data_IF_394390491201
#
_entry.id   IF_394390491201
#
_cell.length_a   1.000
_cell.length_b   1.000
_cell.length_c   1.000
_cell.angle_alpha   90.00
_cell.angle_beta   90.00
_cell.angle_gamma   90.00
#
_symmetry.space_group_name_H-M   'P 1'
#
loop_
_entity.id
_entity.type
_entity.pdbx_description
1 polymer ?
#
# COMPACT_ATOMS: atom_id res chain seq x y z
N UNK A 1 25.55 24.05 1.21
CA UNK A 1 25.40 22.85 -0.46
C UNK A 1 26.40 22.50 0.15
N UNK A 2 26.71 20.91 -0.45
CA UNK A 2 27.91 19.96 -0.67
C UNK A 2 27.52 18.88 -1.68
N UNK A 3 28.00 18.77 -2.54
CA UNK A 3 28.13 17.38 -3.31
C UNK A 3 29.63 16.83 -3.29
N UNK A 4 29.14 15.50 -3.19
CA UNK A 4 30.21 14.48 -3.00
C UNK A 4 29.99 13.09 -4.66
N UNK A 5 30.48 13.15 -4.80
CA UNK A 5 30.44 12.04 -6.42
C UNK A 5 31.65 11.31 -6.42
N UNK A 6 31.56 10.01 -5.72
CA UNK A 6 32.17 8.63 -5.54
C UNK A 6 32.41 8.47 -7.11
N UNK A 7 33.17 8.44 -7.66
CA UNK A 7 33.97 6.69 -9.19
C UNK A 7 33.21 5.64 -9.36
N UNK A 8 32.21 5.26 -9.47
CA UNK A 8 31.99 3.87 -9.22
C UNK A 8 31.84 3.26 -10.80
N UNK A 9 32.34 2.40 -11.07
CA UNK A 9 32.05 1.70 -12.66
C UNK A 9 31.38 0.37 -12.27
N UNK A 10 30.06 0.82 -12.78
CA UNK A 10 29.00 -0.37 -12.75
C UNK A 10 29.02 -0.76 -14.68
N UNK A 11 29.01 -2.37 -14.75
CA UNK A 11 28.28 -2.34 -15.98
C UNK A 11 27.27 -2.04 -16.54
N UNK A 12 26.66 -1.17 -17.82
CA UNK A 12 26.26 -0.70 -18.40
C UNK A 12 24.77 -1.85 -18.49
N UNK A 13 23.52 -2.03 -17.47
CA UNK A 13 22.30 -2.64 -17.33
C UNK A 13 21.77 -2.42 -18.63
N UNK A 14 21.77 -3.22 -19.96
CA UNK A 14 20.76 -3.11 -20.94
C UNK A 14 19.41 -3.47 -20.52
N UNK A 15 18.46 -3.42 -21.07
CA UNK A 15 17.38 -3.15 -20.66
C UNK A 15 16.55 -4.91 -21.58
N UNK A 16 17.59 -5.46 -21.83
CA UNK A 16 17.49 -6.78 -23.05
C UNK A 16 17.70 -7.97 -21.28
N UNK A 17 18.69 -7.64 -21.15
CA UNK A 17 19.20 -8.18 -20.25
C UNK A 17 18.52 -7.98 -18.68
N UNK A 18 18.29 -6.85 -18.45
CA UNK A 18 17.18 -6.89 -17.23
C UNK A 18 15.49 -7.78 -17.76
N UNK A 19 15.01 -7.51 -18.84
CA UNK A 19 13.78 -8.22 -19.46
C UNK A 19 14.09 -9.86 -19.15
N UNK A 20 15.45 -10.34 -19.87
CA UNK A 20 15.48 -11.87 -19.38
C UNK A 20 15.88 -11.97 -18.49
N UNK A 21 16.32 -11.30 -17.15
CA UNK A 21 15.93 -11.67 -15.97
C UNK A 21 14.82 -11.96 -15.52
N UNK A 22 13.81 -10.66 -15.32
CA UNK A 22 13.08 -10.33 -15.01
C UNK A 22 11.88 -12.11 -15.69
N UNK A 23 11.92 -12.23 -16.87
CA UNK A 23 11.30 -13.32 -17.34
C UNK A 23 11.96 -14.56 -17.16
N UNK A 24 12.90 -14.86 -16.73
CA UNK A 24 13.67 -15.91 -15.96
C UNK A 24 12.61 -15.98 -14.15
N UNK A 25 13.01 -14.97 -13.74
CA UNK A 25 12.38 -14.52 -12.64
C UNK A 25 11.26 -15.45 -12.20
N UNK A 26 10.31 -14.71 -13.09
CA UNK A 26 8.67 -15.10 -13.35
C UNK A 26 8.57 -16.25 -13.92
N UNK A 27 9.01 -17.04 -14.95
CA UNK A 27 8.78 -18.29 -15.50
C UNK A 27 9.58 -19.54 -14.58
N UNK A 28 10.89 -19.18 -14.06
CA UNK A 28 11.57 -19.99 -13.72
C UNK A 28 11.72 -20.36 -12.49
N UNK A 29 10.40 -19.85 -11.07
CA UNK A 29 10.40 -19.72 -10.17
C UNK A 29 10.38 -21.24 -9.05
N UNK A 30 11.12 -22.01 -8.96
CA UNK A 30 11.32 -23.29 -8.09
C UNK A 30 10.99 -22.97 -6.72
N UNK A 31 9.95 -24.15 -6.10
CA UNK A 31 9.92 -23.47 -4.44
C UNK A 31 9.77 -25.35 -4.25
N UNK A 32 10.50 -25.00 -2.58
CA UNK A 32 10.72 -26.24 -2.50
C UNK A 32 10.58 -26.22 -0.49
N UNK A 33 9.07 -27.66 -0.52
CA UNK A 33 8.92 -27.90 0.82
C UNK A 33 8.66 -28.90 1.08
N UNK A 34 9.16 -29.70 2.25
CA UNK A 34 9.77 -31.00 2.76
C UNK A 34 10.80 -31.42 1.66
N UNK A 35 10.12 -32.27 1.24
CA UNK A 35 11.05 -33.26 0.45
C UNK A 35 10.33 -33.04 -0.89
N UNK A 36 9.64 -32.16 -1.66
CA UNK A 36 8.50 -32.45 -2.89
C UNK A 36 9.40 -30.76 -2.94
N UNK A 37 9.75 -30.86 -4.34
CA UNK A 37 9.76 -29.85 -5.31
C UNK A 37 8.67 -29.25 -6.30
N UNK A 38 7.56 -27.94 -5.93
CA UNK A 38 7.15 -27.02 -7.07
C UNK A 38 7.59 -25.68 -7.59
N UNK A 39 7.05 -25.85 -9.34
CA UNK A 39 7.30 -25.00 -9.94
C UNK A 39 6.18 -24.15 -9.54
N UNK A 40 6.48 -22.25 -9.30
CA UNK A 40 5.70 -21.15 -9.57
C UNK A 40 5.30 -21.03 -10.91
N UNK A 41 3.42 -21.32 -11.15
CA UNK A 41 3.16 -20.88 -12.41
C UNK A 41 2.93 -19.76 -12.25
N UNK A 42 1.75 -19.23 -11.45
CA UNK A 42 1.58 -17.81 -11.25
C UNK A 42 2.06 -16.57 -10.36
N UNK A 43 1.74 -15.58 -10.42
CA UNK A 43 2.08 -14.24 -9.52
C UNK A 43 3.79 -14.26 -9.76
N UNK A 44 4.48 -13.03 -9.19
CA UNK A 44 5.56 -12.61 -9.09
C UNK A 44 6.07 -13.37 -7.29
N UNK A 45 7.15 -14.02 -7.52
CA UNK A 45 7.87 -14.58 -5.97
C UNK A 45 7.74 -13.50 -4.68
N UNK A 46 7.61 -13.80 -3.66
CA UNK A 46 7.65 -13.25 -3.05
C UNK A 46 9.00 -13.55 -2.18
N UNK A 47 9.72 -12.42 -1.85
CA UNK A 47 10.69 -11.66 -1.19
C UNK A 47 12.10 -11.60 -1.75
N UNK A 48 11.25 -12.06 -2.75
CA UNK A 48 12.59 -11.05 -4.01
C UNK A 48 12.58 -9.41 -4.12
N UNK A 49 13.64 -8.76 -3.74
CA UNK A 49 13.83 -7.09 -3.90
C UNK A 49 12.95 -6.87 -4.52
N UNK A 50 12.87 -6.79 -6.27
CA UNK A 50 12.09 -6.56 -7.44
C UNK A 50 10.48 -6.90 -7.70
N UNK A 51 10.34 -7.52 -6.36
CA UNK A 51 8.39 -7.84 -6.58
C UNK A 51 7.59 -6.81 -6.60
N UNK A 52 8.14 -5.94 -5.16
CA UNK A 52 7.21 -4.60 -4.91
C UNK A 52 6.78 -3.91 -6.46
N UNK A 53 8.03 -4.23 -7.07
CA UNK A 53 8.50 -2.79 -8.02
C UNK A 53 7.96 -3.85 -9.56
N UNK A 54 7.75 -4.67 -9.42
CA UNK A 54 7.29 -5.64 -10.65
C UNK A 54 5.33 -5.39 -10.64
N UNK A 55 5.09 -5.72 -9.10
CA UNK A 55 3.45 -5.80 -8.67
C UNK A 55 3.20 -4.17 -8.99
N UNK A 56 3.79 -2.98 -9.17
CA UNK A 56 3.62 -1.50 -9.03
C UNK A 56 3.62 -1.60 -10.68
N UNK A 57 4.79 -2.31 -11.49
CA UNK A 57 4.66 -1.87 -13.14
C UNK A 57 3.11 -2.54 -13.35
N UNK A 58 2.94 -3.47 -12.96
CA UNK A 58 1.78 -4.43 -13.91
C UNK A 58 0.59 -3.42 -13.42
N UNK A 59 0.01 -3.42 -11.66
CA UNK A 59 -1.36 -2.38 -11.69
C UNK A 59 -0.72 -1.33 -11.89
N UNK A 60 0.32 -0.35 -12.01
CA UNK A 60 0.73 0.85 -12.85
C UNK A 60 -0.30 1.25 -14.50
N UNK A 61 0.21 -0.47 -15.19
CA UNK A 61 -0.25 -0.54 -16.39
C UNK A 61 -1.34 -0.76 -16.51
N UNK A 62 -2.44 -1.36 -15.83
CA UNK A 62 -3.55 -1.49 -15.53
C UNK A 62 -4.61 -0.29 -15.03
N UNK A 63 -4.11 0.58 -14.45
CA UNK A 63 -5.00 1.42 -13.72
C UNK A 63 -4.75 2.20 -14.50
N UNK A 64 -3.80 2.94 -15.77
CA UNK A 64 -3.10 3.78 -16.87
C UNK A 64 -4.55 3.06 -18.21
N UNK A 65 -4.94 1.85 -17.70
CA UNK A 65 -5.94 1.37 -19.02
C UNK A 65 -7.16 1.69 -18.75
N UNK A 66 -7.32 1.40 -17.48
CA UNK A 66 -8.54 1.27 -17.09
C UNK A 66 -8.97 2.29 -16.18
N UNK A 67 -8.42 3.43 -15.65
CA UNK A 67 -8.58 4.29 -14.59
C UNK A 67 -7.98 5.72 -15.49
N UNK A 68 -7.99 6.15 -16.50
CA UNK A 68 -7.27 7.29 -17.40
C UNK A 68 -7.87 8.25 -16.53
N UNK A 69 -9.09 8.99 -16.52
CA UNK A 69 -9.82 9.56 -16.31
C UNK A 69 -10.06 9.93 -14.97
N UNK A 70 -9.83 8.56 -14.00
CA UNK A 70 -10.24 8.97 -12.69
C UNK A 70 -9.77 10.24 -11.58
N UNK A 71 -8.58 10.45 -11.85
CA UNK A 71 -8.35 12.00 -11.42
C UNK A 71 -8.97 13.03 -11.97
N UNK A 72 -9.53 13.21 -13.07
CA UNK A 72 -10.40 14.80 -13.37
C UNK A 72 -11.56 14.97 -12.32
N UNK A 73 -11.86 15.76 -12.29
CA UNK A 73 -12.98 16.57 -11.72
C UNK A 73 -12.67 16.28 -10.42
N UNK A 74 -11.29 16.46 -9.54
CA UNK A 74 -10.91 16.32 -8.31
C UNK A 74 -10.84 15.09 -7.48
N UNK A 75 -11.01 14.10 -8.35
CA UNK A 75 -10.21 12.23 -8.27
C UNK A 75 -9.04 12.22 -8.10
N UNK A 76 -9.01 11.96 -6.58
CA UNK A 76 -7.94 11.17 -6.45
C UNK A 76 -7.48 9.14 -6.61
N UNK A 77 -6.79 8.80 -7.29
CA UNK A 77 -6.52 7.65 -7.20
C UNK A 77 -4.98 7.43 -6.56
N UNK A 78 -4.94 7.11 -5.26
CA UNK A 78 -3.84 6.66 -4.55
C UNK A 78 -3.13 4.73 -4.27
N UNK A 79 -2.49 4.52 -4.43
CA UNK A 79 -2.24 3.00 -4.51
C UNK A 79 -1.27 2.87 -3.77
N UNK A 80 -0.61 1.72 -2.74
CA UNK A 80 0.43 1.35 -2.37
C UNK A 80 0.52 -0.26 -2.51
N UNK A 81 1.62 -0.61 -3.45
CA UNK A 81 1.70 -1.61 -4.25
C UNK A 81 -0.01 -2.34 -4.58
N UNK A 82 -0.68 -3.44 -3.46
CA UNK A 82 -1.73 -3.98 -3.64
C UNK A 82 -3.16 -3.25 -2.62
N UNK A 83 -2.81 -2.06 -2.30
CA UNK A 83 -4.11 -1.30 -1.50
C UNK A 83 -4.50 -0.40 -2.50
N UNK A 84 -5.09 0.14 -3.05
CA UNK A 84 -6.45 1.29 -3.67
C UNK A 84 -7.36 1.94 -2.51
N UNK A 85 -6.64 3.47 -2.92
CA UNK A 85 -7.81 4.22 -1.95
C UNK A 85 -8.16 5.11 -3.21
N UNK A 86 -9.58 5.67 -3.64
CA UNK A 86 -9.61 6.70 -4.02
C UNK A 86 -10.66 7.46 -3.39
N UNK A 87 -10.58 8.89 -3.62
CA UNK A 87 -10.99 10.40 -3.02
C UNK A 87 -11.70 10.71 -4.31
N UNK A 88 -12.80 10.89 -4.29
CA UNK A 88 -13.71 11.78 -5.69
C UNK A 88 -15.01 12.37 -4.71
N UNK A 89 -15.25 13.72 -5.39
CA UNK A 89 -16.60 14.06 -5.28
C UNK A 89 -17.90 13.83 -5.90
N UNK A 90 -17.15 12.46 -6.89
CA UNK A 90 -18.20 12.09 -7.96
C UNK A 90 -18.90 10.52 -7.33
N UNK A 91 -20.31 10.41 -6.94
CA UNK A 91 -20.20 9.26 -6.47
C UNK A 91 -20.04 8.05 -7.93
N UNK A 92 -20.52 8.54 -8.95
CA UNK A 92 -20.67 7.87 -9.99
C UNK A 92 -19.66 6.99 -10.43
N UNK A 93 -18.02 7.33 -10.34
CA UNK A 93 -16.82 7.21 -10.23
C UNK A 93 -16.37 6.61 -9.63
N UNK A 94 -17.02 7.11 -7.88
CA UNK A 94 -17.14 5.86 -7.08
C UNK A 94 -17.24 4.30 -7.10
N UNK A 95 -18.95 4.53 -7.94
CA UNK A 95 -19.54 3.43 -8.13
C UNK A 95 -18.97 2.13 -8.93
N UNK A 96 -18.24 3.60 -10.13
CA UNK A 96 -17.71 2.35 -11.34
C UNK A 96 -16.35 2.00 -10.58
N UNK A 97 -16.28 2.73 -10.01
CA UNK A 97 -14.39 2.25 -9.54
C UNK A 97 -14.75 0.78 -8.45
N UNK A 98 -15.83 0.65 -7.33
CA UNK A 98 -16.09 0.29 -6.75
C UNK A 98 -16.61 -1.17 -7.65
N UNK A 99 -16.83 -1.31 -8.75
CA UNK A 99 -17.75 -1.98 -9.59
C UNK A 99 -16.64 -3.04 -10.21
N UNK A 100 -15.62 -2.27 -10.51
CA UNK A 100 -14.36 -2.51 -11.75
C UNK A 100 -13.52 -3.60 -11.20
N UNK A 101 -13.55 -3.09 -9.63
CA UNK A 101 -12.37 -3.75 -8.59
C UNK A 101 -13.40 -5.23 -8.23
N UNK A 102 -14.20 -5.26 -7.79
CA UNK A 102 -14.98 -6.30 -7.13
C UNK A 102 -15.26 -7.35 -8.22
N UNK A 103 -15.77 -7.11 -9.47
CA UNK A 103 -15.88 -7.89 -10.61
C UNK A 103 -14.66 -8.74 -11.45
N UNK A 104 -13.45 -7.89 -10.68
CA UNK A 104 -12.10 -8.09 -10.19
C UNK A 104 -11.32 -7.88 -12.03
N UNK A 105 -10.07 -7.83 -12.09
CA UNK A 105 -9.45 -7.95 -13.49
C UNK A 105 -8.67 -8.74 -13.43
N UNK A 106 -9.21 -9.47 -14.37
CA UNK A 106 -8.65 -11.00 -14.99
C UNK A 106 -7.20 -10.70 -15.47
N UNK A 107 -6.76 -10.10 -16.80
CA UNK A 107 -6.06 -10.00 -17.07
C UNK A 107 -4.75 -10.02 -15.80
N UNK A 108 -5.19 -8.75 -15.31
CA UNK A 108 -3.78 -8.29 -14.54
C UNK A 108 -3.81 -9.64 -12.84
N UNK A 109 -4.46 -10.45 -13.04
CA UNK A 109 -4.75 -11.53 -11.27
C UNK A 109 -5.15 -10.93 -10.82
N UNK A 110 -6.13 -9.67 -10.76
CA UNK A 110 -6.82 -9.26 -9.60
C UNK A 110 -7.90 -9.76 -9.06
N UNK A 111 -7.84 -10.00 -7.79
CA UNK A 111 -9.09 -10.24 -7.29
C UNK A 111 -9.12 -9.57 -5.64
N UNK A 112 -10.50 -9.01 -5.45
CA UNK A 112 -10.56 -8.11 -4.48
C UNK A 112 -10.78 -9.29 -3.16
N UNK A 113 -10.48 -8.69 -1.89
CA UNK A 113 -11.20 -9.60 -0.77
C UNK A 113 -12.28 -8.50 -0.53
N UNK A 114 -13.68 -8.98 -0.14
CA UNK A 114 -15.14 -8.79 0.13
C UNK A 114 -14.54 -8.18 1.81
N UNK A 115 -13.76 -8.48 2.30
CA UNK A 115 -14.15 -8.41 4.04
C UNK A 115 -12.88 -7.21 4.41
N UNK A 116 -12.07 -6.94 3.26
CA UNK A 116 -11.22 -5.53 3.24
C UNK A 116 -11.83 -4.54 2.70
N UNK A 117 -12.78 -4.44 2.05
CA UNK A 117 -13.60 -3.18 1.35
C UNK A 117 -14.14 -2.58 2.19
N UNK A 118 -13.60 -1.46 2.05
CA UNK A 118 -14.64 -0.25 2.98
C UNK A 118 -14.84 1.08 2.05
N UNK A 119 -15.62 1.19 1.97
CA UNK A 119 -16.69 2.31 1.65
C UNK A 119 -17.43 3.74 2.63
N UNK A 120 -17.96 4.13 1.86
CA UNK A 120 -17.92 5.63 2.53
C UNK A 120 -19.69 6.05 2.17
N UNK A 121 -20.23 5.46 1.09
CA UNK A 121 -21.57 5.34 0.16
C UNK A 121 -22.42 4.09 0.26
N UNK A 122 -23.53 4.47 -0.41
CA UNK A 122 -24.56 3.21 -0.65
C UNK A 122 -24.22 2.25 -1.79
N UNK A 123 -24.29 1.65 -1.12
CA UNK A 123 -23.66 0.25 -2.65
C UNK A 123 -25.18 -0.47 -2.24
N UNK A 124 -26.14 -0.24 -3.73
CA UNK A 124 -26.66 -1.47 -4.05
C UNK A 124 -26.89 -2.56 -4.18
N UNK A 125 -27.58 -3.37 -3.77
CA UNK A 125 -27.32 -5.10 -3.79
C UNK A 125 -27.42 -5.55 -4.74
N UNK A 126 -27.52 -5.11 -6.36
CA UNK A 126 -27.24 -5.47 -7.50
C UNK A 126 -26.04 -5.44 -8.02
N UNK A 127 -25.01 -4.07 -6.99
CA UNK A 127 -23.94 -4.27 -6.95
C UNK A 127 -22.46 -5.29 -7.60
N UNK A 128 -22.95 -6.10 -7.35
CA UNK A 128 -22.25 -6.97 -6.91
C UNK A 128 -21.58 -7.30 -5.57
N UNK A 129 -21.81 -6.76 -4.77
CA UNK A 129 -21.60 -6.44 -3.03
C UNK A 129 -21.70 -7.42 -2.52
N UNK A 130 -21.05 -8.29 -2.58
CA UNK A 130 -20.96 -9.75 -1.57
C UNK A 130 -21.59 -8.92 0.12
N UNK A 131 -22.07 -9.87 0.77
CA UNK A 131 -22.49 -9.42 2.24
C UNK A 131 -21.52 -9.00 3.24
N UNK A 132 -19.98 -8.57 2.64
CA UNK A 132 -19.14 -8.75 3.60
C UNK A 132 -18.31 -7.11 3.38
N UNK A 133 -18.65 -6.29 2.56
CA UNK A 133 -17.81 -5.03 2.21
C UNK A 133 -18.42 -4.06 3.28
N UNK A 134 -17.45 -3.62 3.85
CA UNK A 134 -18.10 -3.02 5.33
C UNK A 134 -18.42 -1.31 4.94
N UNK A 135 -19.36 -0.55 5.09
CA UNK A 135 -19.61 0.44 4.78
C UNK A 135 -20.30 1.73 5.93
N UNK A 136 -19.22 2.85 5.81
CA UNK A 136 -18.99 3.66 6.56
C UNK A 136 -19.67 4.56 6.34
N UNK A 137 -20.22 5.34 7.48
CA UNK A 137 -20.90 6.90 7.53
C UNK A 137 -20.50 7.58 6.27
N UNK A 138 -21.22 8.60 5.55
CA UNK A 138 -20.79 9.79 4.55
C UNK A 138 -19.66 10.38 5.43
N UNK A 139 -19.68 10.54 7.09
CA UNK A 139 -19.04 11.83 7.68
C UNK A 139 -17.79 10.75 8.24
N UNK A 140 -16.65 10.38 8.34
CA UNK A 140 -16.00 9.27 9.12
C UNK A 140 -14.13 9.36 8.80
N UNK A 141 -13.97 8.68 9.55
CA UNK A 141 -12.63 8.34 9.54
C UNK A 141 -11.98 7.12 9.05
N UNK A 142 -11.84 7.63 7.36
CA UNK A 142 -11.67 6.45 6.21
C UNK A 142 -10.26 5.47 6.41
N UNK A 143 -10.33 4.59 6.75
CA UNK A 143 -8.82 4.27 7.18
C UNK A 143 -7.68 3.56 5.49
N UNK A 144 -6.98 4.11 5.63
CA UNK A 144 -5.87 3.28 4.85
C UNK A 144 -5.00 2.93 4.84
N UNK A 145 -3.90 2.30 4.89
CA UNK A 145 -2.58 1.56 4.97
C UNK A 145 -1.89 2.13 6.54
N UNK A 146 -2.78 2.16 7.58
CA UNK A 146 -2.51 2.58 8.96
C UNK A 146 -2.52 3.65 9.09
N UNK A 147 -3.25 4.91 8.43
CA UNK A 147 -4.33 6.28 8.38
C UNK A 147 -4.99 5.88 8.45
N UNK A 148 -5.63 7.30 8.92
CA UNK A 148 -6.86 7.56 9.06
C UNK A 148 -7.39 8.63 8.39
N UNK A 149 -8.19 9.36 7.38
CA UNK A 149 -8.52 10.33 6.70
C UNK A 149 -9.82 10.98 6.94
N UNK A 150 -9.85 12.42 7.66
CA UNK A 150 -11.24 13.11 7.80
C UNK A 150 -11.86 12.97 6.39
N UNK A 151 -13.00 12.38 6.60
CA UNK A 151 -13.81 12.55 4.92
C UNK A 151 -14.57 13.63 4.58
N UNK A 152 -14.32 14.96 5.46
CA UNK A 152 -14.63 16.38 5.66
C UNK A 152 -13.34 17.35 5.51
N UNK A 153 -12.58 17.08 6.24
CA UNK A 153 -11.57 18.04 6.53
C UNK A 153 -9.92 17.75 5.71
N UNK A 154 -9.90 16.05 5.67
CA UNK A 154 -8.96 15.44 5.22
C UNK A 154 -7.72 15.61 5.91
N UNK A 155 -7.64 16.08 6.88
CA UNK A 155 -7.45 15.91 8.06
C UNK A 155 -6.77 14.33 7.92
N UNK A 156 -5.43 14.12 8.18
CA UNK A 156 -4.81 12.68 8.37
C UNK A 156 -4.27 12.22 9.58
N UNK A 157 -4.80 11.54 10.06
CA UNK A 157 -3.91 10.60 11.84
C UNK A 157 -3.38 8.70 11.42
N UNK A 158 -2.82 9.18 12.36
CA UNK A 158 -2.43 7.77 12.77
C UNK A 158 -3.57 6.68 12.96
N UNK A 159 -3.51 5.40 12.45
CA UNK A 159 -4.57 4.24 12.90
C UNK A 159 -3.57 3.78 13.89
N UNK A 160 -4.24 3.49 15.20
CA UNK A 160 -3.20 2.51 15.85
C UNK A 160 -4.33 1.21 16.72
N UNK A 161 -5.23 1.78 15.83
CA UNK A 161 -6.44 0.62 16.53
C UNK A 161 -6.06 -0.96 16.09
N UNK A 162 -5.08 -1.14 15.36
CA UNK A 162 -4.19 -2.62 15.46
C UNK A 162 -3.18 -2.84 16.62
N UNK A 163 -2.92 -2.01 17.95
CA UNK A 163 -2.39 -2.42 18.61
C UNK A 163 -3.16 -1.95 19.83
N UNK A 164 -4.20 -1.88 20.16
CA UNK A 164 -5.34 -2.32 21.22
C UNK A 164 -5.50 -3.35 21.71
N UNK A 165 -5.24 -3.29 22.42
CA UNK A 165 -4.87 -4.45 23.49
C UNK A 165 -3.75 -4.83 23.71
N UNK A 166 -2.84 -4.50 22.81
CA UNK A 166 -1.59 -5.50 22.57
C UNK A 166 -0.59 -4.94 23.48
N UNK A 167 0.56 -5.89 24.18
CA UNK A 167 1.38 -5.65 24.75
C UNK A 167 2.43 -4.47 23.63
N UNK A 168 2.99 -3.60 24.06
CA UNK A 168 4.09 -2.95 23.52
C UNK A 168 5.33 -3.39 23.33
N UNK A 169 5.72 -4.52 24.26
CA UNK A 169 7.11 -5.12 23.84
C UNK A 169 6.67 -6.00 22.38
N UNK A 170 5.70 -6.24 22.02
CA UNK A 170 5.66 -6.60 20.42
C UNK A 170 6.15 -5.69 19.46
N UNK A 171 5.71 -4.40 19.82
CA UNK A 171 6.31 -3.59 19.11
C UNK A 171 7.71 -3.18 18.82
N UNK A 172 8.56 -3.49 19.92
CA UNK A 172 10.03 -3.67 20.43
C UNK A 172 10.75 -4.77 20.15
N UNK A 173 11.29 -4.72 19.60
CA UNK A 173 12.98 -5.22 19.37
C UNK A 173 14.26 -4.72 20.25
N UNK A 174 13.68 -5.14 21.78
CA UNK A 174 14.65 -4.90 22.74
C UNK A 174 16.03 -6.17 22.64
N UNK A 175 17.47 -5.55 22.40
CA UNK A 175 18.47 -6.18 22.57
C UNK A 175 19.50 -5.92 23.74
N UNK A 176 20.11 -7.26 24.06
CA UNK A 176 21.06 -7.03 25.62
C UNK A 176 22.29 -5.99 24.70
N UNK A 177 22.45 -5.02 26.30
CA UNK A 177 23.15 -4.19 25.47
C UNK A 177 24.06 -3.50 26.89
N UNK A 178 25.71 -3.25 26.83
CA UNK A 178 26.08 -3.10 27.93
C UNK A 178 26.22 -1.42 27.79
N UNK A 179 25.83 -0.61 27.22
CA UNK A 179 24.92 0.64 27.54
C UNK A 179 23.64 0.74 26.95
N UNK A 180 22.76 0.42 28.08
CA UNK A 180 21.18 0.19 28.12
C UNK A 180 20.63 1.59 27.56
N UNK A 181 21.06 2.55 27.94
CA UNK A 181 20.86 4.42 28.25
C UNK A 181 20.88 4.40 26.67
N UNK A 182 21.63 4.25 26.51
CA UNK A 182 21.70 4.87 24.72
C UNK A 182 21.01 4.19 23.76
N UNK A 183 21.07 2.54 24.35
CA UNK A 183 20.00 2.32 23.30
C UNK A 183 18.72 2.37 23.26
N UNK A 184 18.59 2.51 24.87
CA UNK A 184 17.11 3.09 25.15
C UNK A 184 16.49 4.54 23.95
N UNK A 185 17.74 5.33 24.25
CA UNK A 185 17.84 6.68 23.95
C UNK A 185 17.61 6.54 22.39
N UNK A 186 18.18 5.75 21.57
CA UNK A 186 18.06 5.69 19.95
C UNK A 186 16.86 5.17 19.32
N UNK A 187 16.63 4.06 20.09
CA UNK A 187 14.92 3.26 20.13
C UNK A 187 13.64 4.60 20.14
N UNK A 188 13.75 5.35 21.12
CA UNK A 188 13.27 6.56 21.45
C UNK A 188 13.28 6.87 20.61
N UNK A 189 14.00 7.72 20.20
CA UNK A 189 14.25 8.84 18.96
C UNK A 189 13.70 8.76 17.35
N UNK A 190 14.04 7.11 17.04
CA UNK A 190 13.47 6.35 16.01
C UNK A 190 11.92 6.27 16.44
N UNK A 191 11.31 5.91 17.36
CA UNK A 191 9.82 6.29 17.23
C UNK A 191 9.27 7.52 17.38
N UNK A 192 9.71 8.49 18.00
CA UNK A 192 9.55 9.66 17.57
C UNK A 192 9.72 10.42 16.18
N UNK A 193 10.82 9.73 15.28
CA UNK A 193 10.87 9.79 14.20
C UNK A 193 9.14 9.89 13.48
N UNK A 194 9.33 7.90 13.80
CA UNK A 194 7.68 7.95 13.28
C UNK A 194 6.01 8.53 13.58
N UNK A 195 6.28 9.15 14.40
CA UNK A 195 5.09 9.69 14.99
C UNK A 195 5.03 11.29 14.52
N UNK A 196 6.24 11.65 14.63
CA UNK A 196 6.31 13.42 14.19
C UNK A 196 6.77 13.28 12.70
N UNK A 197 5.86 12.73 11.95
CA UNK A 197 6.06 12.57 10.51
C UNK A 197 5.38 13.83 10.12
N UNK A 198 6.30 14.82 8.95
CA UNK A 198 5.62 15.75 8.26
C UNK A 198 3.91 15.63 8.12
N UNK A 199 3.53 14.26 7.92
CA UNK A 199 2.09 13.97 7.43
C UNK A 199 1.55 14.29 8.02
N UNK A 200 1.78 14.40 9.74
CA UNK A 200 0.76 14.49 10.79
C UNK A 200 1.04 16.10 11.40
N UNK A 201 2.09 16.58 11.31
CA UNK A 201 2.64 17.94 12.09
C UNK A 201 2.53 19.08 11.06
N UNK A 202 2.56 18.82 9.83
CA UNK A 202 2.42 20.35 8.71
C UNK A 202 0.84 20.75 8.85
N UNK A 203 0.87 21.85 8.83
CA UNK A 203 -0.41 22.94 9.09
C UNK A 203 -0.72 23.18 7.82
N UNK A 204 -0.01 22.82 6.66
CA UNK A 204 -0.57 22.66 5.06
C UNK A 204 -1.16 21.74 4.85
N UNK A 205 -1.42 20.31 5.18
CA UNK A 205 -1.92 19.03 5.24
C UNK A 205 -3.13 18.88 6.55
N UNK A 206 -3.00 19.16 7.51
CA UNK A 206 -3.91 19.36 8.58
C UNK A 206 -4.35 20.74 9.37
N UNK A 207 -5.03 20.67 9.71
CA UNK A 207 -5.87 21.49 10.78
C UNK A 207 -4.61 21.23 12.48
N UNK A 208 -5.01 22.35 13.51
CA UNK A 208 -4.33 22.35 14.67
C UNK A 208 -4.72 21.14 15.58
N UNK A 209 -6.00 21.28 15.15
CA UNK A 209 -7.22 19.67 15.63
C UNK A 209 -6.45 18.31 15.50
N UNK A 210 -6.09 17.97 14.46
CA UNK A 210 -5.25 16.58 14.30
C UNK A 210 -4.52 16.00 14.78
#
# INVERSE_FOLDING_TARGET
NAILVEQHFSSDLHGRDALQFFTQMLTGGVVKFGKKTFRQCRGIPQGSVVSSLMCCLCYGHMENNLFKDINLNGGCLMRLVDDFLLITPDLGQAQTFFKTLSDGVQDYGLLVNPQKVVVNFQVSEDSGAGPNVRVLPASCLFPWCGLLLDTHTLDVFQDYSSYAGLSLRYSFTLGFSQRAGLHMKKKLMGLLRLKCHALFLDLTINSVEA
#
